data_IF_686170509479
#
_entry.id   IF_686170509479
#
_cell.length_a   1.000
_cell.length_b   1.000
_cell.length_c   1.000
_cell.angle_alpha   90.00
_cell.angle_beta   90.00
_cell.angle_gamma   90.00
#
_symmetry.space_group_name_H-M   'P 1'
#
loop_
_entity.id
_entity.type
_entity.pdbx_description
1 polymer ?
#
# COMPACT_ATOMS: atom_id res chain seq x y z
N UNK A 1 13.63 -26.80 14.33
CA UNK A 1 12.73 -25.72 13.62
C UNK A 1 12.60 -25.66 12.40
N UNK A 2 12.56 -25.51 11.51
CA UNK A 2 12.09 -25.65 10.27
C UNK A 2 12.64 -23.87 10.31
N UNK A 3 13.27 -22.87 10.04
CA UNK A 3 12.56 -21.01 9.94
C UNK A 3 11.87 -21.26 9.13
N UNK A 4 10.59 -20.59 9.36
CA UNK A 4 9.56 -20.27 7.82
C UNK A 4 10.11 -19.30 7.29
N UNK A 5 10.71 -19.80 5.96
CA UNK A 5 11.09 -19.15 4.81
C UNK A 5 10.41 -18.44 4.21
N UNK A 6 9.14 -18.59 4.38
CA UNK A 6 8.17 -17.63 3.74
C UNK A 6 7.53 -16.16 5.10
N UNK A 7 7.81 -16.64 6.39
CA UNK A 7 7.51 -15.96 7.04
C UNK A 7 5.81 -15.62 6.62
N UNK A 8 5.24 -16.70 6.92
CA UNK A 8 3.90 -16.90 6.49
C UNK A 8 2.50 -16.00 7.19
N UNK A 9 2.91 -15.87 8.30
CA UNK A 9 2.15 -15.02 9.27
C UNK A 9 2.15 -13.75 8.50
N UNK A 10 3.11 -12.83 8.09
CA UNK A 10 3.87 -11.86 7.73
C UNK A 10 3.14 -11.30 6.67
N UNK A 11 3.11 -12.40 5.62
CA UNK A 11 2.82 -12.37 4.33
C UNK A 11 1.30 -12.66 4.54
N UNK A 12 0.78 -13.40 4.90
CA UNK A 12 -1.10 -13.60 5.21
C UNK A 12 -1.60 -12.09 5.69
N UNK A 13 -1.23 -11.33 6.62
CA UNK A 13 -0.95 -10.36 6.82
C UNK A 13 -1.52 -9.59 5.75
N UNK A 14 -0.14 -9.25 4.81
CA UNK A 14 0.12 -8.47 4.25
C UNK A 14 -1.23 -8.54 2.96
N UNK A 15 -1.51 -9.78 2.41
CA UNK A 15 -2.31 -10.37 1.33
C UNK A 15 -3.94 -10.06 2.01
N UNK A 16 -4.05 -10.12 3.28
CA UNK A 16 -5.31 -9.77 3.76
C UNK A 16 -5.89 -8.34 3.70
N UNK A 17 -4.86 -7.42 4.06
CA UNK A 17 -4.67 -6.09 3.98
C UNK A 17 -4.91 -5.76 2.28
N UNK A 18 -4.51 -6.12 1.47
CA UNK A 18 -4.74 -6.12 0.09
C UNK A 18 -5.46 -6.78 -1.06
N UNK A 19 -6.46 -8.11 -0.17
CA UNK A 19 -7.86 -8.80 -0.66
C UNK A 19 -8.68 -7.85 -0.94
N UNK A 20 -8.80 -6.39 -1.02
CA UNK A 20 -10.01 -5.64 -1.42
C UNK A 20 -9.63 -4.67 -2.32
N UNK A 21 -10.90 -3.99 -3.07
CA UNK A 21 -10.59 -3.22 -4.45
C UNK A 21 -9.82 -1.98 -3.96
N UNK A 22 -11.10 -1.36 -2.99
CA UNK A 22 -9.98 -0.29 -2.76
C UNK A 22 -8.81 0.47 -2.49
N UNK A 23 -8.50 -0.16 -1.44
CA UNK A 23 -6.84 -0.86 -0.84
C UNK A 23 -5.75 -0.97 -2.05
N UNK A 24 -6.58 -1.97 -2.95
CA UNK A 24 -5.33 -2.02 -4.66
C UNK A 24 -5.35 -0.38 -4.93
N UNK A 25 -6.63 0.03 -5.30
CA UNK A 25 -6.50 1.86 -5.97
C UNK A 25 -5.49 2.42 -5.01
N UNK A 26 -6.00 2.65 -3.81
CA UNK A 26 -5.00 3.55 -3.06
C UNK A 26 -3.45 3.21 -3.00
N UNK A 27 -3.02 1.98 -3.15
CA UNK A 27 -1.56 1.34 -3.72
C UNK A 27 -1.40 2.12 -4.15
N UNK A 28 -2.14 1.78 -5.81
CA UNK A 28 -1.70 1.99 -6.84
C UNK A 28 -1.85 3.79 -7.15
N UNK A 29 -2.30 4.94 -6.61
CA UNK A 29 -2.51 5.97 -6.35
C UNK A 29 -1.05 6.36 -5.47
N UNK A 30 -0.82 5.52 -5.06
CA UNK A 30 0.63 5.81 -4.16
C UNK A 30 1.99 6.20 -4.37
N UNK A 31 1.62 5.23 -5.59
CA UNK A 31 2.76 4.22 -6.54
C UNK A 31 3.63 6.20 -7.19
N UNK A 32 2.40 6.76 -7.60
CA UNK A 32 2.70 7.69 -8.58
C UNK A 32 3.41 9.07 -7.52
N UNK A 33 3.33 8.95 -6.12
CA UNK A 33 3.66 9.94 -4.72
C UNK A 33 3.14 9.69 -4.09
N UNK A 34 3.23 10.43 -2.88
CA UNK A 34 2.67 10.67 -1.78
C UNK A 34 1.19 11.73 -1.61
N UNK A 35 0.47 11.12 -0.75
CA UNK A 35 -0.91 11.64 -0.87
C UNK A 35 -1.25 12.02 0.80
N UNK A 36 -2.62 13.00 1.04
CA UNK A 36 -3.56 12.76 1.93
C UNK A 36 -4.11 12.36 1.64
N UNK A 37 -4.96 12.54 2.78
CA UNK A 37 -6.27 11.07 2.73
C UNK A 37 -7.65 11.97 1.98
N UNK A 38 -7.43 13.41 2.07
CA UNK A 38 -8.67 14.25 1.33
C UNK A 38 -8.17 13.78 -0.38
N UNK A 39 -6.99 13.96 -0.75
CA UNK A 39 -6.01 14.06 -2.21
C UNK A 39 -6.53 12.54 -2.77
N UNK A 40 -6.49 11.40 -1.96
CA UNK A 40 -6.68 9.86 -2.03
C UNK A 40 -8.18 9.69 -2.59
N UNK A 41 -9.04 10.26 -1.39
CA UNK A 41 -10.38 10.04 -1.65
C UNK A 41 -11.45 10.51 -3.01
N UNK A 42 -10.70 12.62 -3.18
CA UNK A 42 -11.28 12.59 -4.38
C UNK A 42 -10.65 12.27 -5.41
N UNK A 43 -9.19 11.76 -5.51
CA UNK A 43 -9.09 10.58 -6.72
C UNK A 43 -9.70 9.21 -7.00
N UNK A 44 -10.34 8.93 -5.82
CA UNK A 44 -10.95 7.47 -6.21
C UNK A 44 -12.37 7.86 -6.10
N UNK A 45 -13.07 8.87 -5.96
CA UNK A 45 -14.62 9.37 -5.71
C UNK A 45 -15.17 8.38 -4.75
N UNK A 46 -14.33 8.41 -3.41
CA UNK A 46 -14.81 7.96 -2.57
C UNK A 46 -15.25 9.25 -0.96
N UNK A 47 -15.94 8.41 -0.11
CA UNK A 47 -15.72 9.04 0.97
C UNK A 47 -14.19 9.06 1.92
N UNK A 48 -13.89 10.04 2.48
CA UNK A 48 -12.82 10.76 3.34
C UNK A 48 -12.99 9.66 4.33
N UNK A 49 -13.91 9.49 5.26
CA UNK A 49 -14.20 8.46 6.72
C UNK A 49 -13.60 6.99 5.52
N UNK A 50 -14.43 7.17 4.54
CA UNK A 50 -14.09 5.12 4.19
C UNK A 50 -12.43 5.36 4.01
N UNK A 51 -11.79 6.43 2.84
CA UNK A 51 -10.57 6.27 2.42
C UNK A 51 -9.83 5.98 3.82
N UNK A 52 -9.54 7.35 5.35
CA UNK A 52 -9.49 7.01 6.21
C UNK A 52 -9.36 5.71 6.49
N UNK A 53 -10.37 4.75 6.41
CA UNK A 53 -9.99 3.24 7.41
C UNK A 53 -9.47 2.26 6.65
N UNK A 54 -9.78 2.78 5.21
CA UNK A 54 -8.57 1.52 4.58
C UNK A 54 -6.62 2.55 4.86
N UNK A 55 -6.70 3.23 4.38
CA UNK A 55 -5.15 3.96 4.95
C UNK A 55 -5.12 3.42 6.32
N UNK A 56 -5.66 3.17 7.56
CA UNK A 56 -5.85 2.94 8.32
C UNK A 56 -5.44 1.05 8.84
N UNK A 57 -6.11 0.56 7.71
CA UNK A 57 -5.91 -1.51 7.28
C UNK A 57 -4.12 -1.17 6.66
N UNK A 58 -4.31 0.00 5.53
CA UNK A 58 -2.65 -0.23 5.36
C UNK A 58 -1.82 0.17 5.85
N UNK A 59 -1.51 0.92 6.58
CA UNK A 59 -0.79 1.25 7.51
C UNK A 59 -0.86 0.25 8.76
N UNK A 60 -1.45 -0.74 9.51
CA UNK A 60 -1.25 -1.45 10.59
C UNK A 60 -0.39 -2.76 9.63
N UNK A 61 -1.14 -2.73 8.51
CA UNK A 61 -0.11 -4.37 7.59
C UNK A 61 1.23 -3.52 7.17
N UNK A 62 1.87 -2.25 7.80
CA UNK A 62 2.91 -1.87 6.80
C UNK A 62 3.26 -1.57 5.43
N UNK A 63 1.95 -1.53 5.02
CA UNK A 63 2.14 -1.48 3.54
C UNK A 63 2.22 -0.01 3.08
N UNK A 64 1.69 0.97 3.70
CA UNK A 64 1.85 2.40 3.76
C UNK A 64 2.33 2.87 5.10
N UNK A 65 3.36 3.92 4.57
CA UNK A 65 3.98 5.14 6.13
C UNK A 65 2.70 6.29 6.10
N UNK A 66 2.99 6.86 6.90
CA UNK A 66 2.21 8.39 7.10
C UNK A 66 3.08 9.00 8.29
N UNK A 67 3.13 10.48 7.75
CA UNK A 67 3.49 11.70 8.57
C UNK A 67 2.24 12.45 8.25
N UNK A 68 2.92 13.30 9.72
CA UNK A 68 2.06 14.64 10.31
C UNK A 68 2.78 15.68 9.43
N UNK A 69 1.59 16.79 8.43
CA UNK A 69 2.10 18.03 8.21
C UNK A 69 1.20 19.22 8.08
N UNK A 70 1.75 20.09 9.08
CA UNK A 70 1.16 20.57 9.29
C UNK A 70 -0.35 19.75 9.73
N UNK A 71 -1.64 20.61 9.18
CA UNK A 71 -2.73 20.01 9.30
C UNK A 71 -3.52 18.67 9.34
N UNK A 72 -2.27 18.54 8.00
CA UNK A 72 -2.59 17.13 7.28
C UNK A 72 -1.75 15.44 7.75
N UNK A 73 -2.40 14.70 7.20
CA UNK A 73 -1.74 13.50 7.20
C UNK A 73 -1.12 12.98 5.81
N UNK A 74 -0.26 12.75 5.43
CA UNK A 74 0.55 12.23 4.51
C UNK A 74 0.94 10.92 4.33
N UNK A 75 0.18 10.51 3.24
CA UNK A 75 0.75 8.97 3.11
C UNK A 75 1.34 9.08 1.80
N UNK A 76 2.37 7.78 1.90
CA UNK A 76 3.37 6.96 1.00
C UNK A 76 3.22 5.69 1.43
N UNK A 77 4.03 5.16 -0.08
CA UNK A 77 4.38 3.88 0.14
C UNK A 77 5.52 3.29 1.19
N UNK A 78 4.88 2.01 1.87
CA UNK A 78 6.24 1.57 2.67
C UNK A 78 7.52 1.61 2.03
N UNK A 79 9.06 1.71 2.24
CA UNK A 79 9.99 1.53 1.42
C UNK A 79 9.96 0.12 0.81
N UNK A 80 9.76 -0.67 1.72
CA UNK A 80 10.11 -2.41 1.53
C UNK A 80 8.78 -2.50 0.65
N UNK A 81 7.78 -1.64 0.24
CA UNK A 81 6.78 -2.22 -0.74
C UNK A 81 7.14 -1.44 -1.87
N UNK A 82 8.17 -0.02 -1.88
CA UNK A 82 8.28 0.55 -2.96
C UNK A 82 8.82 -0.34 -4.44
N UNK A 83 7.97 0.12 -5.30
CA UNK A 83 8.19 -0.62 -6.78
C UNK A 83 10.18 -0.10 -7.33
N UNK A 84 10.68 -0.73 -7.16
CA UNK A 84 11.83 -0.91 -7.52
C UNK A 84 12.23 -0.92 -8.80
N UNK A 85 11.53 -0.09 -10.20
CA UNK A 85 11.35 0.11 -11.30
C UNK A 85 12.80 0.01 -11.74
N UNK A 86 13.79 -0.58 -12.16
CA UNK A 86 14.90 -0.78 -13.48
C UNK A 86 14.16 -1.50 -14.26
N UNK A 87 13.57 -0.82 -15.27
CA UNK A 87 13.25 -2.11 -16.50
C UNK A 87 11.91 -2.84 -16.26
N UNK A 88 10.64 -1.88 -16.78
CA UNK A 88 9.49 -2.78 -17.75
C UNK A 88 8.68 -3.36 -16.77
N UNK A 89 8.82 -4.01 -15.50
CA UNK A 89 7.83 -4.59 -14.84
C UNK A 89 7.00 -3.85 -13.11
N UNK A 90 6.27 -3.11 -13.27
CA UNK A 90 5.43 -2.52 -12.10
C UNK A 90 5.19 -3.57 -10.90
N UNK A 91 6.31 -3.84 -10.07
CA UNK A 91 5.81 -4.96 -8.78
C UNK A 91 5.90 -4.54 -7.48
N UNK A 92 4.67 -4.95 -6.75
CA UNK A 92 5.54 -4.52 -5.51
C UNK A 92 5.79 -5.10 -5.14
N UNK A 93 6.88 -5.27 -4.06
CA UNK A 93 8.12 -6.01 -2.93
C UNK A 93 7.12 -6.12 -2.04
N UNK A 94 6.72 -7.53 -1.63
CA UNK A 94 6.60 -7.58 0.06
C UNK A 94 7.84 -8.13 0.73
N UNK A 95 8.95 -8.19 0.65
CA UNK A 95 10.32 -9.16 1.21
C UNK A 95 9.83 -10.75 1.14
N UNK A 96 8.50 -11.30 0.95
CA UNK A 96 8.63 -12.86 0.96
C UNK A 96 7.75 -13.08 -0.25
N UNK A 97 7.17 -11.80 -0.86
CA UNK A 97 6.44 -12.34 -2.54
C UNK A 97 6.45 -10.60 -3.02
N UNK A 98 5.90 -10.62 -4.31
CA UNK A 98 5.95 -10.01 -5.27
C UNK A 98 4.56 -10.05 -5.93
N UNK A 99 4.13 -8.70 -5.86
CA UNK A 99 2.76 -8.55 -6.77
C UNK A 99 3.13 -8.26 -8.01
N UNK A 100 2.74 -8.72 -9.03
CA UNK A 100 3.09 -7.91 -10.20
C UNK A 100 1.76 -7.44 -11.27
N UNK A 101 1.65 -5.92 -11.27
CA UNK A 101 0.66 -5.37 -11.56
C UNK A 101 0.49 -5.60 -13.22
N UNK A 102 -0.27 -5.94 -14.02
CA UNK A 102 -0.25 -5.65 -15.41
C UNK A 102 -0.03 -5.06 -16.16
N UNK A 103 0.92 -4.77 -17.03
CA UNK A 103 0.74 -3.09 -17.56
C UNK A 103 -0.24 -3.33 -18.63
N UNK A 104 -1.03 -2.32 -18.54
CA UNK A 104 -2.35 -1.92 -19.13
C UNK A 104 -2.21 -1.99 -20.80
#
# INVERSE_FOLDING_TARGET
MSKDRLQSDLCAEKLKALGEPIRLRIIDLLRDGERTVSQTAEALGEEVVNVSHHLGILYHARLVTKRKEGRFVVYNLHPEVSAVSKAGKQHLDFGCCRLEVPDA
#
